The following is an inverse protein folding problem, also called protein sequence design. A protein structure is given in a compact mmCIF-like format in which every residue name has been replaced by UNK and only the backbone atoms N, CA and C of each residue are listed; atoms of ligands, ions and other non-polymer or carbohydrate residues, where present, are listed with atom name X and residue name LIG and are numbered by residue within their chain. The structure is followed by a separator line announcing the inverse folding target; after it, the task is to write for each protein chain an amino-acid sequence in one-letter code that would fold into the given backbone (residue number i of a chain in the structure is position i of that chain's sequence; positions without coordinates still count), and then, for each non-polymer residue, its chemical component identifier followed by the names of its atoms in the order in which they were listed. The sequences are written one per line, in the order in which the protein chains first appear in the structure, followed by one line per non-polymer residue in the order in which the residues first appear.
data_IF_965917217491
#
_entry.id   IF_965917217491
#
_cell.length_a   1.000
_cell.length_b   1.000
_cell.length_c   1.000
_cell.angle_alpha   90.00
_cell.angle_beta   90.00
_cell.angle_gamma   90.00
#
_symmetry.space_group_name_H-M   'P 1'
#
loop_
_entity.id
_entity.type
_entity.pdbx_description
1 polymer ?
#
# COMPACT_ATOMS: atom_id res chain seq x y z
N UNK A 1 -19.38 17.80 -1.16
CA UNK A 1 -20.35 16.78 -0.31
C UNK A 1 -19.73 16.11 0.76
N UNK A 2 -19.63 16.02 1.94
CA UNK A 2 -19.10 15.59 2.98
C UNK A 2 -19.76 13.93 2.41
N UNK A 3 -18.27 12.66 2.26
CA UNK A 3 -18.80 11.49 1.89
C UNK A 3 -19.52 10.83 2.76
N UNK A 4 -20.84 9.56 2.46
CA UNK A 4 -22.03 9.44 3.34
C UNK A 4 -21.19 8.56 4.26
N UNK A 5 -21.33 8.78 5.62
CA UNK A 5 -21.13 7.58 6.22
C UNK A 5 -21.38 6.21 5.84
N UNK A 6 -20.03 5.53 5.15
CA UNK A 6 -20.57 4.13 5.21
C UNK A 6 -20.30 3.38 6.13
N UNK A 7 -21.38 2.54 6.47
CA UNK A 7 -21.68 1.77 8.33
C UNK A 7 -20.68 0.86 7.99
N UNK A 8 -19.55 0.33 8.32
CA UNK A 8 -18.62 -0.98 8.46
C UNK A 8 -19.02 -1.66 9.73
N UNK A 9 -19.91 -2.96 9.70
CA UNK A 9 -18.95 -3.56 10.47
C UNK A 9 -18.07 -4.49 10.48
N UNK A 10 -17.53 -4.93 11.52
CA UNK A 10 -16.09 -5.53 11.68
C UNK A 10 -16.45 -6.53 11.99
N UNK A 11 -15.95 -7.65 11.16
CA UNK A 11 -15.89 -9.28 11.16
C UNK A 11 -14.53 -9.72 11.80
N UNK A 12 -14.72 -11.30 12.24
CA UNK A 12 -14.21 -11.34 13.54
C UNK A 12 -13.44 -12.76 12.54
N UNK A 13 -12.45 -12.76 13.12
CA UNK A 13 -11.39 -13.75 12.19
C UNK A 13 -10.67 -14.67 13.39
N UNK A 14 -11.15 -15.74 13.59
CA UNK A 14 -10.07 -17.11 14.62
C UNK A 14 -9.31 -17.23 13.96
N UNK A 15 -7.73 -16.92 14.32
CA UNK A 15 -6.31 -17.66 14.08
C UNK A 15 -5.82 -18.48 15.03
N UNK A 16 -5.56 -19.71 14.74
CA UNK A 16 -4.63 -20.42 15.43
C UNK A 16 -3.63 -21.05 14.62
N UNK A 17 -2.32 -21.40 15.44
CA UNK A 17 -1.67 -21.89 14.59
C UNK A 17 -1.27 -23.40 15.40
N UNK A 18 -1.09 -24.59 14.22
CA UNK A 18 -1.12 -25.70 14.90
C UNK A 18 0.06 -26.04 15.36
N UNK A 19 0.42 -27.43 16.29
CA UNK A 19 1.57 -27.76 16.49
C UNK A 19 2.64 -28.22 15.74
N UNK A 20 2.43 -28.45 14.41
CA UNK A 20 3.14 -28.28 12.63
C UNK A 20 3.56 -27.04 12.31
N UNK A 21 3.00 -25.73 13.12
CA UNK A 21 3.37 -24.84 12.25
C UNK A 21 2.16 -23.93 10.80
N UNK A 22 1.53 -24.87 10.75
CA UNK A 22 0.02 -24.51 9.92
C UNK A 22 -0.88 -23.33 10.31
N UNK A 23 -1.43 -22.61 9.84
CA UNK A 23 -1.92 -21.72 10.12
C UNK A 23 -3.52 -22.07 9.85
N UNK A 24 -4.38 -21.99 10.92
CA UNK A 24 -5.69 -22.37 10.65
C UNK A 24 -6.24 -20.84 10.58
N UNK A 25 -7.76 -20.44 9.67
CA UNK A 25 -8.03 -19.22 9.59
C UNK A 25 -9.72 -19.84 9.54
N UNK A 26 -10.51 -18.89 10.91
CA UNK A 26 -11.93 -19.70 10.52
C UNK A 26 -12.39 -17.65 10.48
N UNK A 27 -13.78 -17.73 9.57
CA UNK A 27 -14.67 -16.40 9.88
C UNK A 27 -15.56 -16.70 10.76
N UNK A 28 -15.43 -15.93 11.45
CA UNK A 28 -16.53 -16.35 13.12
C UNK A 28 -17.75 -16.11 12.51
N UNK A 29 -18.35 -15.21 11.56
CA UNK A 29 -19.27 -14.09 10.78
C UNK A 29 -20.12 -14.68 9.53
N UNK A 30 -19.53 -16.08 9.30
CA UNK A 30 -19.33 -16.32 7.78
C UNK A 30 -20.88 -16.12 6.93
N UNK A 31 -21.91 -16.48 7.53
CA UNK A 31 -23.22 -16.25 7.38
C UNK A 31 -23.21 -14.80 7.13
N UNK A 32 -22.99 -13.96 6.91
CA UNK A 32 -23.39 -12.60 7.35
C UNK A 32 -22.57 -11.91 6.27
N UNK A 33 -21.33 -12.83 6.09
CA UNK A 33 -21.19 -12.01 4.25
C UNK A 33 -21.72 -12.13 3.15
N UNK A 34 -22.28 -13.81 3.46
CA UNK A 34 -23.59 -13.66 2.28
C UNK A 34 -24.37 -12.36 1.50
N UNK A 35 -23.93 -11.94 0.41
CA UNK A 35 -24.73 -11.29 -0.21
C UNK A 35 -24.22 -9.68 -0.04
N UNK A 36 -23.31 -9.37 0.69
CA UNK A 36 -22.56 -8.29 1.70
C UNK A 36 -21.36 -8.25 0.56
N UNK A 37 -21.16 -6.53 0.76
CA UNK A 37 -19.64 -6.56 0.34
C UNK A 37 -18.53 -6.55 0.93
N UNK A 38 -17.42 -7.30 0.85
CA UNK A 38 -16.52 -7.52 1.96
C UNK A 38 -15.41 -6.67 1.78
N UNK A 39 -14.75 -5.91 2.91
CA UNK A 39 -13.60 -5.27 2.76
C UNK A 39 -12.67 -5.81 3.45
N UNK A 40 -11.21 -6.12 2.90
CA UNK A 40 -10.08 -6.48 3.78
C UNK A 40 -8.98 -5.58 3.58
N UNK A 41 -8.10 -5.56 4.88
CA UNK A 41 -7.67 -4.09 4.96
C UNK A 41 -5.62 -4.60 5.46
N UNK A 42 -5.12 -5.04 4.41
CA UNK A 42 -4.00 -5.69 5.29
C UNK A 42 -2.71 -5.09 4.66
N UNK A 43 -1.47 -5.05 4.54
CA UNK A 43 -0.26 -4.70 4.20
C UNK A 43 0.33 -6.15 3.84
N UNK A 44 0.84 -6.29 2.74
CA UNK A 44 1.78 -7.72 1.92
C UNK A 44 2.94 -7.25 2.52
N UNK A 45 3.36 -7.41 3.76
CA UNK A 45 4.64 -6.61 4.12
C UNK A 45 5.64 -7.80 4.54
N UNK A 46 5.20 -9.29 4.13
CA UNK A 46 5.90 -10.40 4.35
C UNK A 46 5.03 -11.27 3.80
N UNK A 47 6.29 -12.51 2.99
CA UNK A 47 5.33 -13.86 2.15
C UNK A 47 4.12 -14.32 3.19
N UNK A 48 4.20 -14.38 4.15
CA UNK A 48 3.00 -14.95 5.18
C UNK A 48 1.86 -13.69 5.24
N UNK A 49 2.04 -12.74 5.14
CA UNK A 49 0.73 -11.78 5.56
C UNK A 49 0.74 -11.70 3.83
N UNK A 50 1.52 -12.08 2.83
CA UNK A 50 0.16 -12.15 1.23
C UNK A 50 -0.52 -13.54 1.19
N UNK A 51 -0.16 -14.77 2.09
CA UNK A 51 -0.41 -16.08 1.96
C UNK A 51 -1.94 -15.71 2.99
N UNK A 52 -1.92 -15.17 3.86
CA UNK A 52 -2.59 -14.80 4.88
C UNK A 52 -3.84 -13.77 3.93
N UNK A 53 -3.59 -12.98 3.51
CA UNK A 53 -4.13 -12.22 2.60
C UNK A 53 -5.16 -13.15 1.49
N UNK A 54 -4.04 -14.11 0.69
CA UNK A 54 -5.13 -14.38 -0.17
C UNK A 54 -5.89 -15.67 0.36
N UNK A 55 -5.06 -16.31 1.49
CA UNK A 55 -6.51 -17.42 2.28
C UNK A 55 -7.96 -16.87 2.29
N UNK A 56 -7.45 -15.54 3.57
CA UNK A 56 -8.82 -14.76 3.75
C UNK A 56 -9.90 -14.30 2.68
N UNK A 57 -9.34 -13.82 1.86
CA UNK A 57 -9.84 -13.31 0.47
C UNK A 57 -10.92 -14.64 -0.18
N UNK A 58 -9.58 -15.38 -0.31
CA UNK A 58 -10.64 -16.51 -1.16
C UNK A 58 -11.56 -17.14 -0.15
N UNK A 59 -11.79 -17.09 1.12
CA UNK A 59 -12.54 -17.84 1.91
C UNK A 59 -13.98 -16.58 2.29
N UNK A 60 -13.73 -15.48 2.07
CA UNK A 60 -14.66 -14.28 1.91
C UNK A 60 -15.40 -14.68 0.44
N UNK A 61 -15.35 -14.99 -0.42
CA UNK A 61 -15.77 -15.27 -2.07
C UNK A 61 -16.13 -16.12 -1.63
N UNK A 62 -15.79 -17.35 -1.03
CA UNK A 62 -16.27 -18.88 -0.87
C UNK A 62 -17.84 -18.39 -0.05
N UNK A 63 -17.84 -17.66 0.91
CA UNK A 63 -18.81 -17.28 2.16
C UNK A 63 -20.14 -16.31 0.77
N UNK A 64 -19.62 -16.06 -0.57
CA UNK A 64 -20.31 -15.59 -1.00
C UNK A 64 -20.34 -14.10 -0.74
N UNK A 65 -19.76 -13.31 -0.40
CA UNK A 65 -19.26 -11.67 -0.55
C UNK A 65 -20.04 -11.42 -1.81
N UNK A 66 -20.98 -10.34 -1.88
CA UNK A 66 -21.35 -9.81 -3.41
C UNK A 66 -20.33 -9.22 -4.48
N UNK A 67 -19.24 -8.47 -3.62
CA UNK A 67 -18.21 -7.99 -3.85
C UNK A 67 -17.03 -8.03 -2.85
N UNK A 68 -15.38 -8.40 -3.43
CA UNK A 68 -14.08 -8.10 -2.69
C UNK A 68 -13.53 -7.02 -2.70
N UNK A 69 -13.38 -6.36 -1.88
CA UNK A 69 -12.67 -5.22 -1.84
C UNK A 69 -11.46 -5.24 -1.14
N UNK A 70 -9.96 -5.50 -1.44
CA UNK A 70 -9.24 -5.84 -0.69
C UNK A 70 -8.14 -3.92 -1.12
N UNK A 71 -8.11 -4.07 0.06
CA UNK A 71 -7.17 -2.35 0.48
C UNK A 71 -5.87 -3.42 1.01
N UNK A 72 -5.23 -2.18 0.48
CA UNK A 72 -3.49 -2.25 1.09
C UNK A 72 -2.74 -1.34 1.01
N UNK A 73 -3.02 -0.66 1.77
CA UNK A 73 -2.20 0.59 2.19
C UNK A 73 0.01 0.79 2.23
N UNK A 74 0.28 -0.89 2.03
CA UNK A 74 1.38 -0.97 1.46
C UNK A 74 1.64 -2.13 0.75
N UNK A 75 2.13 -1.89 -0.33
CA UNK A 75 2.44 -2.74 -1.20
C UNK A 75 3.80 -3.46 -1.27
N UNK A 76 4.04 -4.73 -0.09
CA UNK A 76 5.59 -5.14 -0.06
C UNK A 76 6.14 -5.52 -1.46
N UNK A 77 7.01 -5.43 -1.38
CA UNK A 77 7.86 -5.13 -2.59
C UNK A 77 8.07 -4.78 -3.97
N UNK A 78 7.44 -3.83 -4.21
CA UNK A 78 6.80 -2.51 -4.64
C UNK A 78 8.28 -2.58 -5.83
N UNK A 79 9.26 -2.33 -4.85
CA UNK A 79 11.30 -2.18 -5.40
C UNK A 79 11.52 -3.12 -6.32
N UNK A 80 10.81 -4.50 -6.54
CA UNK A 80 10.87 -5.78 -7.25
C UNK A 80 9.94 -5.86 -7.97
N UNK A 81 9.33 -4.24 -8.38
CA UNK A 81 8.47 -4.37 -9.79
C UNK A 81 9.07 -4.79 -11.15
N UNK A 82 10.35 -4.31 -11.64
CA UNK A 82 11.25 -4.99 -12.79
C UNK A 82 12.59 -5.51 -12.62
N UNK A 83 13.34 -6.40 -13.41
CA UNK A 83 14.43 -7.02 -13.56
C UNK A 83 15.39 -5.61 -13.96
N UNK A 84 15.81 -5.56 -13.37
CA UNK A 84 17.39 -4.72 -14.01
C UNK A 84 18.44 -5.77 -14.34
N UNK A 85 18.83 -6.81 -13.85
CA UNK A 85 19.59 -7.83 -13.85
C UNK A 85 18.81 -9.20 -15.08
N UNK A 86 19.63 -9.98 -15.55
CA UNK A 86 19.34 -11.40 -16.36
C UNK A 86 18.61 -12.23 -15.03
N UNK A 87 17.89 -13.02 -14.89
CA UNK A 87 17.83 -13.63 -13.63
C UNK A 87 17.09 -13.06 -12.18
N UNK A 88 16.96 -12.07 -12.39
CA UNK A 88 16.07 -11.04 -11.21
C UNK A 88 14.31 -11.64 -11.14
N UNK A 89 14.16 -11.89 -10.17
CA UNK A 89 12.72 -12.16 -10.22
C UNK A 89 11.78 -10.86 -9.46
N UNK A 90 10.84 -10.65 -10.85
CA UNK A 90 10.34 -9.83 -10.24
C UNK A 90 8.88 -10.10 -9.17
N UNK A 91 9.03 -10.01 -8.29
CA UNK A 91 8.12 -9.98 -6.75
C UNK A 91 6.81 -9.62 -6.78
N UNK A 92 6.97 -8.15 -7.18
CA UNK A 92 5.66 -7.65 -7.34
C UNK A 92 4.35 -8.18 -8.55
N UNK A 93 4.69 -8.99 -9.58
CA UNK A 93 4.17 -9.22 -10.59
C UNK A 93 3.89 -10.40 -10.40
N UNK A 94 4.60 -11.46 -9.06
CA UNK A 94 4.07 -12.50 -8.92
C UNK A 94 3.14 -12.62 -7.84
N UNK A 95 2.97 -11.41 -6.65
CA UNK A 95 1.86 -11.16 -5.66
C UNK A 95 0.65 -10.96 -6.60
N UNK A 96 0.97 -9.71 -7.77
CA UNK A 96 -0.34 -9.14 -8.77
C UNK A 96 -1.08 -10.44 -9.51
N UNK A 97 -0.08 -11.36 -9.49
CA UNK A 97 -0.96 -12.85 -10.36
C UNK A 97 -1.38 -13.69 -8.84
N UNK A 98 -0.75 -14.05 -8.45
CA UNK A 98 -1.21 -14.36 -6.77
C UNK A 98 -2.81 -13.79 -6.38
N UNK A 99 -2.68 -12.78 -6.18
CA UNK A 99 -4.07 -12.34 -6.12
C UNK A 99 -4.91 -11.79 -7.00
N UNK A 100 -4.27 -11.89 -8.56
CA UNK A 100 -5.83 -12.25 -9.69
C UNK A 100 -5.89 -13.66 -9.61
N UNK A 101 -5.68 -14.55 -9.09
CA UNK A 101 -6.05 -16.11 -9.22
C UNK A 101 -7.21 -16.33 -8.04
N UNK A 102 -7.48 -14.93 -7.15
CA UNK A 102 -8.48 -15.42 -6.54
C UNK A 102 -9.43 -15.45 -7.10
N UNK A 103 -10.76 -16.40 -6.34
CA UNK A 103 -12.35 -16.66 -6.78
C UNK A 103 -13.20 -15.85 -6.83
N UNK A 104 -13.64 -14.99 -8.16
CA UNK A 104 -14.20 -14.04 -8.32
C UNK A 104 -15.72 -13.53 -7.84
N UNK A 105 -16.08 -12.70 -6.99
CA UNK A 105 -17.00 -12.63 -6.31
C UNK A 105 -18.45 -11.90 -7.50
N UNK A 106 -19.55 -12.15 -7.30
CA UNK A 106 -20.74 -11.68 -8.05
C UNK A 106 -20.76 -10.14 -9.27
N UNK A 107 -20.41 -9.57 -7.83
CA UNK A 107 -19.61 -8.27 -8.74
C UNK A 107 -18.45 -7.73 -9.08
N UNK A 108 -17.68 -8.71 -8.64
CA UNK A 108 -16.15 -8.39 -9.30
C UNK A 108 -15.19 -8.17 -7.92
N UNK A 109 -13.79 -8.34 -7.84
CA UNK A 109 -12.79 -8.23 -7.13
C UNK A 109 -11.80 -6.79 -7.32
N UNK A 110 -11.97 -6.11 -5.77
CA UNK A 110 -10.77 -5.10 -6.48
C UNK A 110 -9.80 -5.16 -5.71
N UNK A 111 -8.59 -3.97 -5.79
CA UNK A 111 -7.70 -4.04 -5.20
C UNK A 111 -7.32 -2.30 -4.99
N UNK A 112 -7.09 -2.07 -4.24
CA UNK A 112 -6.91 -0.75 -3.44
C UNK A 112 -5.52 -0.70 -3.24
N UNK A 113 -4.60 -0.07 -3.59
CA UNK A 113 -3.08 0.47 -3.67
C UNK A 113 -2.77 1.26 -3.40
N UNK A 114 -1.94 1.81 -1.81
CA UNK A 114 -1.83 3.32 -1.85
C UNK A 114 -0.26 3.34 -2.09
N UNK A 115 -0.41 4.77 -2.32
CA UNK A 115 1.17 5.51 -2.72
C UNK A 115 1.60 4.24 -3.60
N UNK A 116 1.54 3.19 -4.53
CA UNK A 116 2.45 2.60 -5.11
C UNK A 116 3.93 3.41 -5.25
N UNK A 117 5.22 2.49 -5.39
CA UNK A 117 6.24 2.50 -5.66
C UNK A 117 6.49 2.92 -7.07
N UNK A 118 6.10 1.80 -8.13
CA UNK A 118 5.88 2.39 -9.00
C UNK A 118 4.88 2.07 -9.91
N UNK A 119 3.48 3.18 -10.73
CA UNK A 119 1.98 3.16 -11.08
C UNK A 119 2.57 1.43 -12.12
N UNK A 120 3.34 1.14 -12.24
CA UNK A 120 3.27 0.42 -13.68
C UNK A 120 2.82 -1.16 -13.02
N UNK A 121 3.01 -1.06 -11.53
CA UNK A 121 2.60 -2.39 -10.88
C UNK A 121 0.80 -2.92 -11.13
N UNK A 122 0.21 -1.76 -11.21
CA UNK A 122 -1.16 -2.00 -11.06
C UNK A 122 -1.79 -2.73 -12.49
N UNK A 123 -0.68 -2.79 -13.45
CA UNK A 123 -0.95 -3.59 -15.18
C UNK A 123 -0.35 -5.06 -14.65
N UNK A 124 0.05 -5.64 -13.91
CA UNK A 124 0.09 -6.80 -13.42
C UNK A 124 -0.73 -7.68 -13.31
N UNK A 125 -2.14 -7.15 -12.92
CA UNK A 125 -2.83 -7.48 -12.11
C UNK A 125 -3.78 -8.52 -13.51
N UNK A 126 -3.96 -9.40 -13.14
CA UNK A 126 -4.61 -9.77 -14.88
C UNK A 126 -6.50 -10.57 -14.55
N UNK A 127 -6.98 -10.99 -15.36
CA UNK A 127 -7.90 -11.26 -15.32
C UNK A 127 -9.64 -10.68 -14.70
N UNK A 128 -10.42 -10.76 -13.77
CA UNK A 128 -11.59 -10.37 -13.54
C UNK A 128 -10.79 -9.21 -12.47
N UNK A 129 -9.91 -9.08 -11.83
CA UNK A 129 -9.51 -8.46 -10.66
C UNK A 129 -9.37 -6.81 -10.96
N UNK A 130 -9.63 -5.92 -10.30
CA UNK A 130 -9.31 -4.66 -10.72
C UNK A 130 -8.59 -3.82 -9.74
N UNK A 131 -7.39 -3.56 -10.55
CA UNK A 131 -6.63 -2.61 -9.84
C UNK A 131 -6.58 -1.08 -9.69
N UNK A 132 -6.89 -0.56 -8.58
CA UNK A 132 -7.04 0.68 -8.30
C UNK A 132 -5.85 1.57 -7.33
N UNK A 133 -5.40 2.58 -7.98
CA UNK A 133 -4.55 3.31 -7.15
C UNK A 133 -4.82 4.38 -6.67
N UNK A 134 -4.92 4.59 -5.06
CA UNK A 134 -4.58 5.39 -4.43
C UNK A 134 -3.56 6.31 -4.07
N UNK A 135 -3.44 7.65 -3.75
CA UNK A 135 -2.54 8.51 -3.10
C UNK A 135 -3.34 8.81 -1.69
N UNK A 136 -2.30 8.70 -0.52
CA UNK A 136 -2.42 9.42 0.73
C UNK A 136 -1.82 10.75 0.18
N UNK A 137 -2.24 11.39 -0.55
CA UNK A 137 -2.08 13.14 -0.78
C UNK A 137 -3.17 14.17 -0.08
N UNK A 138 -4.15 13.54 0.21
CA UNK A 138 -5.29 13.87 1.21
C UNK A 138 -5.19 13.88 2.73
N UNK A 139 -4.55 12.87 3.02
CA UNK A 139 -3.40 12.68 4.70
C UNK A 139 -2.75 13.46 4.77
N UNK A 140 -1.67 13.58 3.86
CA UNK A 140 -0.20 14.15 4.21
C UNK A 140 -0.51 15.21 3.72
N UNK A 141 -1.74 16.11 3.41
CA UNK A 141 -2.08 17.17 3.58
C UNK A 141 -2.35 17.93 4.86
N UNK A 142 -3.50 16.96 5.64
CA UNK A 142 -4.15 16.97 6.88
C UNK A 142 -2.58 17.02 8.08
N UNK A 143 -2.28 15.94 7.73
CA UNK A 143 -0.83 16.02 8.97
C UNK A 143 0.21 16.73 8.61
N UNK A 144 0.29 17.66 7.71
CA UNK A 144 1.49 18.99 7.32
C UNK A 144 0.48 20.19 7.93
N UNK A 145 -0.66 20.23 7.60
CA UNK A 145 -1.34 21.14 8.52
C UNK A 145 -1.49 20.96 10.05
N UNK A 146 -1.67 19.88 10.50
CA UNK A 146 -1.05 19.34 11.99
C UNK A 146 -0.04 20.06 12.76
N UNK A 147 1.14 20.17 11.82
CA UNK A 147 2.76 20.52 12.29
C UNK A 147 3.00 21.84 12.53
N UNK A 148 1.74 22.51 12.05
CA UNK A 148 1.81 24.22 12.13
C UNK A 148 2.29 24.77 10.92
N UNK A 149 2.39 26.22 11.81
CA UNK A 149 2.98 27.34 10.14
C UNK A 149 4.11 26.85 9.52
N UNK A 150 3.88 27.16 8.23
CA UNK A 150 5.32 27.33 7.06
C UNK A 150 6.26 26.08 7.49
N UNK A 151 5.54 24.65 7.58
CA UNK A 151 6.85 23.43 7.58
C UNK A 151 7.73 23.62 6.48
N UNK A 152 8.46 22.88 6.19
CA UNK A 152 9.50 22.55 4.80
C UNK A 152 8.95 20.80 4.76
N UNK A 153 8.76 21.04 3.30
CA UNK A 153 8.42 19.09 2.64
C UNK A 153 9.95 18.67 2.47
N UNK A 154 10.08 17.71 3.19
CA UNK A 154 11.15 16.99 2.64
C UNK A 154 11.10 15.73 2.39
N UNK A 155 12.43 15.15 1.54
CA UNK A 155 12.68 13.92 0.93
C UNK A 155 14.28 13.21 1.31
N UNK A 156 14.32 12.00 1.57
CA UNK A 156 15.55 11.86 1.60
C UNK A 156 15.59 10.53 0.17
N UNK A 157 14.70 10.54 -0.26
CA UNK A 157 14.63 9.80 -1.67
C UNK A 157 14.10 10.58 -2.90
N UNK A 158 15.55 10.55 -3.81
CA UNK A 158 15.34 11.24 -5.04
C UNK A 158 14.33 10.71 -5.93
N UNK A 159 13.78 9.75 -5.71
CA UNK A 159 12.68 8.65 -6.41
C UNK A 159 11.37 9.44 -6.25
N UNK A 160 11.07 10.11 -5.05
CA UNK A 160 10.24 10.96 -4.40
C UNK A 160 10.35 12.74 -4.94
N UNK A 161 11.44 12.93 -5.19
CA UNK A 161 11.61 14.33 -5.22
C UNK A 161 10.85 14.58 -5.85
N UNK A 162 10.39 14.70 -7.18
CA UNK A 162 9.08 15.08 -8.24
C UNK A 162 7.58 15.62 -7.64
N UNK A 163 7.85 14.63 -6.47
CA UNK A 163 6.15 14.50 -6.13
C UNK A 163 6.18 15.30 -4.77
N UNK A 164 7.24 15.24 -4.01
CA UNK A 164 7.52 16.41 -2.95
C UNK A 164 7.42 17.73 -3.61
N UNK A 165 8.25 18.40 -4.86
CA UNK A 165 7.93 19.44 -5.66
C UNK A 165 6.81 19.88 -5.84
N UNK A 166 6.01 19.13 -6.29
CA UNK A 166 4.89 18.96 -6.64
C UNK A 166 3.75 19.58 -5.63
N UNK A 167 3.93 18.61 -4.48
CA UNK A 167 2.93 18.65 -3.35
C UNK A 167 3.51 20.32 -2.91
N UNK A 168 4.92 20.76 -2.25
CA UNK A 168 4.78 21.58 -1.99
C UNK A 168 4.24 23.05 -2.18
N UNK A 169 5.07 23.02 -3.86
CA UNK A 169 3.91 24.32 -4.92
C UNK A 169 2.92 23.72 -4.85
N UNK A 170 1.99 22.79 -4.63
CA UNK A 170 0.42 23.22 -4.53
C UNK A 170 -0.15 24.19 -3.00
N UNK A 171 0.77 23.28 -2.09
CA UNK A 171 0.68 23.96 -0.79
C UNK A 171 1.16 25.06 -0.33
N UNK A 172 1.83 25.84 -1.25
CA UNK A 172 2.84 26.91 -1.02
C UNK A 172 4.05 26.71 -0.20
N UNK A 173 4.58 25.45 0.14
CA UNK A 173 5.54 25.33 1.02
C UNK A 173 6.76 25.55 0.69
N UNK A 174 7.86 25.25 1.36
CA UNK A 174 9.08 25.22 0.85
C UNK A 174 9.62 23.51 0.53
N UNK A 175 10.65 23.45 -0.25
CA UNK A 175 10.95 21.83 -0.18
C UNK A 175 12.00 21.51 -0.18
N UNK A 176 12.63 20.39 0.43
CA UNK A 176 14.26 20.21 0.67
C UNK A 176 14.44 18.71 -0.17
N UNK A 177 15.63 18.90 -0.42
CA UNK A 177 15.98 17.21 -0.50
C UNK A 177 16.86 16.76 -0.16
N UNK A 178 17.47 15.24 0.50
CA UNK A 178 18.55 15.05 0.91
C UNK A 178 18.81 14.06 0.02
N UNK A 179 20.34 14.45 -0.91
CA UNK A 179 21.15 13.97 -1.55
C UNK A 179 22.23 12.65 -1.26
N UNK A 180 21.94 11.78 -1.47
CA UNK A 180 22.25 10.44 -0.92
C UNK A 180 23.33 9.96 -1.67
N UNK A 181 25.05 9.81 -1.26
CA UNK A 181 25.44 8.76 -2.28
C UNK A 181 25.72 7.79 -1.66
N UNK A 182 25.80 6.30 -2.26
CA UNK A 182 25.26 5.04 -1.91
C UNK A 182 27.07 4.55 -1.98
N UNK A 183 27.59 4.02 -0.98
CA UNK A 183 29.39 4.05 -1.01
C UNK A 183 29.74 2.44 -0.86
N UNK A 184 28.35 1.86 -0.99
CA UNK A 184 28.38 0.48 -0.61
C UNK A 184 26.64 -0.23 -0.46
N UNK A 185 27.00 -1.55 -0.32
CA UNK A 185 25.55 -2.16 -0.06
C UNK A 185 24.83 -1.84 0.95
N UNK A 186 25.22 -1.25 2.22
CA UNK A 186 25.08 -1.21 3.64
C UNK A 186 25.69 0.14 4.11
N UNK A 187 26.67 1.16 3.19
CA UNK A 187 26.84 2.29 3.58
C UNK A 187 26.01 3.51 2.77
N UNK A 188 25.20 4.37 3.17
CA UNK A 188 25.22 5.10 2.72
C UNK A 188 25.70 6.84 3.01
N UNK A 189 26.04 7.91 2.35
CA UNK A 189 26.82 9.04 3.09
C UNK A 189 25.51 10.07 2.38
N UNK A 190 25.36 11.16 3.52
CA UNK A 190 24.48 12.35 2.95
C UNK A 190 25.87 13.00 2.56
N UNK A 191 25.32 13.66 0.49
CA UNK A 191 26.20 14.42 0.22
C UNK A 191 26.16 16.23 0.36
N UNK A 192 24.24 16.03 0.35
CA UNK A 192 24.22 17.83 0.32
C UNK A 192 22.57 18.08 0.77
N UNK A 193 22.15 18.75 1.21
CA UNK A 193 20.81 18.83 1.43
C UNK A 193 20.40 20.67 0.44
N UNK A 194 19.50 20.98 0.07
CA UNK A 194 19.41 21.53 -0.65
C UNK A 194 18.54 22.96 -0.89
N UNK A 195 18.34 23.25 0.96
CA UNK A 195 17.82 23.89 1.51
C UNK A 195 18.29 23.95 2.87
N UNK A 196 18.11 25.54 3.37
CA UNK A 196 18.35 25.24 4.84
C UNK A 196 17.17 25.14 5.59
N UNK A 197 16.73 24.72 6.62
CA UNK A 197 16.32 23.89 7.51
C UNK A 197 16.01 23.86 8.79
N UNK A 198 17.23 25.34 8.82
CA UNK A 198 17.96 25.22 10.75
C UNK A 198 16.76 26.20 10.96
N UNK A 199 16.66 25.94 12.26
CA UNK A 199 15.20 26.29 13.23
C UNK A 199 13.41 26.46 12.68
N UNK A 200 13.40 24.84 11.53
CA UNK A 200 12.40 25.52 11.02
C UNK A 200 12.24 23.75 11.20
N UNK A 201 10.80 23.80 11.37
CA UNK A 201 9.88 22.15 11.32
C UNK A 201 10.28 21.83 9.48
N UNK A 202 10.20 20.45 9.89
CA UNK A 202 10.46 19.74 8.45
C UNK A 202 9.46 18.57 8.50
N UNK A 203 8.94 18.26 7.59
CA UNK A 203 8.05 16.80 7.27
C UNK A 203 8.43 16.29 6.32
N UNK A 204 9.40 15.01 6.47
CA UNK A 204 10.03 14.19 5.73
C UNK A 204 8.82 12.90 5.35
N UNK A 205 8.58 12.63 4.03
CA UNK A 205 8.00 12.20 3.12
C UNK A 205 8.83 11.01 2.60
N UNK A 206 8.55 9.73 2.88
CA UNK A 206 9.83 9.01 2.42
C UNK A 206 9.36 7.60 1.65
#
# INVERSE_FOLDING_TARGET
AAPSEIDFRLGKIEHTRFPDGENYYRLLEAREIRNSPAVYVAGTVSDAAVMEMYNICSALVMEQCSSLHIVIPYFGYSTMERASRRGEVVIAKNIARLLSSLPTSARGNFVYMVDLHSLGTQYYFEGSIRPIHLTAEPLIRQMIADVGENPVLATADMGRAKWVQKMSGRLGLDSAYIMKQRLSGEQTEVVALNANVSGRRVVIYY
#
